data_IF_139144242126
#
_entry.id   IF_139144242126
#
_cell.length_a   1.000
_cell.length_b   1.000
_cell.length_c   1.000
_cell.angle_alpha   90.00
_cell.angle_beta   90.00
_cell.angle_gamma   90.00
#
_symmetry.space_group_name_H-M   'P 1'
#
loop_
_entity.id
_entity.type
_entity.pdbx_description
1 polymer ?
#
# COMPACT_ATOMS: atom_id res chain seq x y z
N UNK A 1 14.82 -29.19 -1.60
CA UNK A 1 15.03 -30.57 -1.84
C UNK A 1 15.95 -31.77 -1.82
N UNK A 2 17.03 -31.91 -1.10
CA UNK A 2 17.81 -32.66 -0.33
C UNK A 2 16.86 -32.98 1.19
N UNK A 3 16.25 -31.93 1.55
CA UNK A 3 15.56 -32.75 2.88
C UNK A 3 14.65 -33.37 2.52
N UNK A 4 13.21 -33.27 1.77
CA UNK A 4 12.18 -34.52 1.53
C UNK A 4 13.21 -35.94 1.22
N UNK A 5 14.37 -36.48 0.96
CA UNK A 5 15.20 -37.56 0.67
C UNK A 5 15.46 -38.47 2.09
N UNK A 6 15.07 -37.41 3.30
CA UNK A 6 15.82 -38.12 4.53
C UNK A 6 14.38 -39.09 5.05
N UNK A 7 13.43 -38.97 4.86
CA UNK A 7 12.20 -39.99 5.69
C UNK A 7 12.20 -41.08 4.41
N UNK A 8 12.23 -40.60 3.09
CA UNK A 8 12.96 -41.76 2.15
C UNK A 8 13.75 -42.91 2.62
N UNK A 9 14.88 -42.03 2.45
CA UNK A 9 15.90 -42.96 2.83
C UNK A 9 15.52 -44.01 3.96
N UNK A 10 15.08 -43.37 5.48
CA UNK A 10 15.10 -44.00 6.33
C UNK A 10 13.85 -45.01 6.19
N UNK A 11 12.87 -44.71 5.52
CA UNK A 11 11.92 -46.35 5.31
C UNK A 11 12.67 -47.13 4.06
N UNK A 12 13.77 -46.57 3.61
CA UNK A 12 14.33 -47.78 2.33
C UNK A 12 15.29 -48.67 3.20
N UNK A 13 16.06 -47.35 3.83
CA UNK A 13 16.66 -48.19 5.11
C UNK A 13 16.10 -49.04 6.06
N UNK A 14 14.77 -48.80 6.60
CA UNK A 14 14.38 -49.83 7.49
C UNK A 14 14.12 -51.14 6.84
N UNK A 15 13.02 -50.93 5.45
CA UNK A 15 12.74 -52.01 4.70
C UNK A 15 14.18 -52.83 4.56
N UNK A 16 14.70 -52.70 3.99
CA UNK A 16 16.46 -53.43 4.22
C UNK A 16 16.61 -54.26 6.02
N UNK A 17 16.62 -53.00 6.59
CA UNK A 17 17.40 -53.41 7.92
C UNK A 17 15.76 -54.51 8.48
N UNK A 18 14.90 -54.68 8.31
CA UNK A 18 13.69 -55.56 8.72
C UNK A 18 13.62 -56.47 7.77
N UNK A 19 14.78 -57.13 6.99
CA UNK A 19 14.42 -57.80 5.79
C UNK A 19 13.72 -58.04 5.14
N UNK A 20 12.44 -57.12 4.73
CA UNK A 20 11.29 -57.10 3.78
C UNK A 20 11.39 -57.30 2.51
N UNK A 21 12.74 -56.58 2.59
CA UNK A 21 13.65 -56.68 0.98
C UNK A 21 15.00 -57.07 1.17
N UNK A 22 14.84 -58.32 0.23
CA UNK A 22 16.33 -59.02 -0.22
C UNK A 22 17.18 -58.02 -0.41
N UNK A 23 18.61 -58.07 -0.01
CA UNK A 23 19.76 -57.17 -0.10
C UNK A 23 20.39 -57.73 -1.68
N UNK A 24 19.92 -57.22 -2.75
CA UNK A 24 19.92 -57.65 -4.26
C UNK A 24 20.28 -56.51 -4.75
N UNK A 25 21.32 -56.62 -5.51
CA UNK A 25 21.91 -55.58 -7.05
C UNK A 25 20.19 -54.58 -7.51
N UNK A 26 19.62 -55.38 -7.74
CA UNK A 26 18.67 -55.21 -8.54
C UNK A 26 17.29 -54.30 -7.73
N UNK A 27 17.09 -54.84 -6.48
CA UNK A 27 16.18 -54.48 -5.26
C UNK A 27 17.09 -52.76 -4.39
N UNK A 28 17.98 -52.56 -4.83
CA UNK A 28 18.63 -51.79 -4.47
C UNK A 28 18.22 -50.40 -5.32
N UNK A 29 18.30 -50.60 -6.85
CA UNK A 29 18.44 -50.03 -8.31
C UNK A 29 16.77 -49.56 -8.16
N UNK A 30 16.27 -50.24 -8.06
CA UNK A 30 14.63 -50.43 -7.85
C UNK A 30 13.90 -49.05 -6.80
N UNK A 31 14.76 -49.78 -5.97
CA UNK A 31 14.39 -48.61 -4.55
C UNK A 31 14.89 -46.83 -5.05
N UNK A 32 16.37 -46.86 -5.05
CA UNK A 32 16.54 -45.92 -6.11
C UNK A 32 15.67 -45.18 -6.85
N UNK A 33 15.49 -45.82 -8.04
CA UNK A 33 14.56 -45.58 -9.14
C UNK A 33 13.52 -45.05 -8.55
N UNK A 34 12.05 -45.51 -7.34
CA UNK A 34 11.17 -45.39 -7.02
C UNK A 34 11.61 -44.43 -5.89
N UNK A 35 12.19 -43.66 -5.75
CA UNK A 35 12.49 -43.03 -4.75
C UNK A 35 12.82 -41.60 -5.16
N UNK A 36 13.38 -41.72 -6.38
CA UNK A 36 13.66 -40.43 -7.32
C UNK A 36 12.24 -39.77 -7.93
N UNK A 37 11.56 -41.02 -8.52
CA UNK A 37 10.55 -40.64 -8.75
C UNK A 37 9.13 -40.23 -8.00
N UNK A 38 9.40 -41.04 -6.57
CA UNK A 38 8.18 -40.52 -5.68
C UNK A 38 9.02 -38.93 -5.49
N UNK A 39 9.88 -38.08 -5.03
CA UNK A 39 10.73 -37.27 -5.19
C UNK A 39 10.33 -36.18 -6.21
N UNK A 40 10.22 -36.52 -7.56
CA UNK A 40 9.71 -36.04 -8.67
C UNK A 40 8.36 -35.44 -8.67
N UNK A 41 7.53 -36.94 -8.20
CA UNK A 41 5.71 -36.19 -7.95
C UNK A 41 5.43 -35.52 -6.78
N UNK A 42 5.85 -35.66 -5.99
CA UNK A 42 6.04 -34.62 -4.53
C UNK A 42 6.35 -33.60 -4.99
N UNK A 43 7.61 -33.19 -5.76
CA UNK A 43 8.13 -31.86 -5.98
C UNK A 43 7.17 -30.69 -6.54
N UNK A 44 6.30 -31.78 -7.95
CA UNK A 44 5.26 -31.24 -8.53
C UNK A 44 4.04 -31.19 -8.03
N UNK A 45 3.57 -32.18 -7.54
CA UNK A 45 2.46 -32.02 -6.51
C UNK A 45 2.53 -30.60 -5.33
N UNK A 46 3.74 -30.52 -4.70
CA UNK A 46 3.93 -29.56 -3.70
C UNK A 46 3.93 -28.00 -4.69
N UNK A 47 4.42 -27.80 -5.75
CA UNK A 47 4.51 -26.76 -6.20
C UNK A 47 2.70 -26.08 -6.90
N UNK A 48 2.27 -26.97 -6.96
CA UNK A 48 0.70 -26.98 -7.18
C UNK A 48 -0.20 -26.78 -5.99
N UNK A 49 -0.34 -27.46 -4.99
CA UNK A 49 -1.02 -27.37 -3.88
C UNK A 49 -0.38 -26.96 -2.60
N UNK A 50 0.80 -26.74 -2.38
CA UNK A 50 1.46 -25.79 -1.50
C UNK A 50 2.84 -24.99 -1.96
N UNK A 51 2.23 -23.83 -3.12
CA UNK A 51 3.60 -23.40 -3.48
C UNK A 51 4.19 -22.29 -2.44
N UNK A 52 5.32 -22.37 -2.79
CA UNK A 52 6.36 -21.97 -1.84
C UNK A 52 7.18 -21.06 -2.48
N UNK A 53 7.45 -19.97 -2.41
CA UNK A 53 8.01 -18.30 -2.77
C UNK A 53 9.98 -19.27 -2.01
N UNK A 54 10.61 -19.91 -3.57
CA UNK A 54 11.59 -20.47 -3.60
C UNK A 54 12.87 -19.33 -4.55
N UNK A 55 12.31 -17.29 -4.53
CA UNK A 55 13.01 -16.73 -5.32
C UNK A 55 13.35 -15.55 -4.30
N UNK A 56 12.71 -15.73 -2.89
CA UNK A 56 12.68 -14.82 -1.67
C UNK A 56 12.24 -13.38 -2.97
N UNK A 57 10.84 -13.38 -3.09
CA UNK A 57 10.81 -12.53 -3.80
C UNK A 57 9.39 -11.73 -2.94
N UNK A 58 8.65 -12.33 -1.95
CA UNK A 58 7.93 -12.14 -0.93
C UNK A 58 8.35 -10.96 -0.33
N UNK A 59 7.61 -9.64 -0.11
CA UNK A 59 8.29 -8.62 0.33
C UNK A 59 7.03 -8.07 1.51
N UNK A 60 7.15 -7.75 2.13
CA UNK A 60 6.50 -6.69 3.54
C UNK A 60 5.68 -5.19 2.87
N UNK A 61 4.60 -4.71 2.90
CA UNK A 61 4.69 -3.71 2.19
C UNK A 61 3.23 -2.69 3.30
N UNK A 62 3.52 -1.93 2.87
CA UNK A 62 2.38 -1.54 3.40
C UNK A 62 2.01 0.27 2.60
N UNK A 63 0.85 0.59 2.28
CA UNK A 63 0.70 1.81 1.66
C UNK A 63 1.19 3.04 2.54
N UNK A 64 1.14 3.55 1.27
CA UNK A 64 1.86 5.45 1.67
C UNK A 64 1.39 6.13 0.99
N UNK A 65 1.40 7.73 2.14
CA UNK A 65 1.39 8.92 1.33
C UNK A 65 2.59 9.47 0.69
N UNK A 66 2.72 9.71 -0.70
CA UNK A 66 3.33 10.64 -1.13
C UNK A 66 3.19 12.08 -0.77
N UNK A 67 3.79 12.80 -0.03
CA UNK A 67 3.72 13.93 0.48
C UNK A 67 4.79 14.78 -0.76
N UNK A 68 4.09 15.75 -1.68
CA UNK A 68 5.48 16.75 -2.23
C UNK A 68 4.39 18.35 -1.91
N UNK A 69 5.80 19.31 -1.88
CA UNK A 69 5.07 20.49 -1.92
C UNK A 69 4.19 20.47 -3.23
N UNK A 70 3.20 22.01 -3.12
CA UNK A 70 2.29 22.34 -4.26
C UNK A 70 3.15 23.38 -5.32
N UNK A 71 2.74 22.79 -6.48
CA UNK A 71 4.28 23.33 -7.45
C UNK A 71 4.35 24.82 -7.41
N UNK A 72 5.69 25.09 -7.56
CA UNK A 72 5.78 26.93 -7.17
C UNK A 72 5.60 27.71 -5.67
N UNK A 73 5.59 26.54 -4.26
CA UNK A 73 6.08 26.89 -3.40
C UNK A 73 7.53 26.32 -2.98
N UNK A 74 7.80 27.07 -2.33
CA UNK A 74 9.37 26.73 -1.56
C UNK A 74 9.01 25.95 -0.06
N UNK A 75 9.95 24.99 0.91
CA UNK A 75 9.80 24.53 1.93
C UNK A 75 10.25 25.70 3.34
N UNK A 76 9.22 26.07 3.81
CA UNK A 76 10.20 27.01 4.63
C UNK A 76 10.56 26.15 5.72
N UNK A 77 9.99 25.34 6.77
CA UNK A 77 10.54 24.65 7.97
C UNK A 77 10.21 23.01 7.46
N UNK A 78 11.23 21.98 7.76
CA UNK A 78 11.21 20.83 7.99
C UNK A 78 10.73 20.10 9.49
N UNK A 79 9.68 19.86 9.90
CA UNK A 79 9.21 19.33 11.61
C UNK A 79 9.55 17.98 11.57
N UNK A 80 9.87 17.56 11.23
CA UNK A 80 10.16 15.78 11.11
C UNK A 80 11.54 15.31 10.81
N UNK A 81 11.86 14.06 12.10
CA UNK A 81 13.22 13.08 11.25
C UNK A 81 12.33 12.21 10.69
N UNK A 82 14.21 11.50 10.05
CA UNK A 82 14.26 10.34 9.39
C UNK A 82 13.59 9.10 10.64
N UNK A 83 12.50 8.80 9.88
CA UNK A 83 12.44 7.45 10.48
C UNK A 83 11.25 7.32 11.76
N UNK A 84 11.02 8.96 11.86
CA UNK A 84 10.48 9.47 13.03
C UNK A 84 8.49 8.15 12.99
N UNK A 85 8.24 8.63 13.88
CA UNK A 85 6.85 7.77 14.21
C UNK A 85 6.22 9.28 14.34
N UNK A 86 5.02 9.14 13.53
CA UNK A 86 3.76 10.91 13.60
C UNK A 86 2.41 9.69 13.63
N UNK A 87 1.59 10.83 14.62
CA UNK A 87 0.23 10.87 14.42
C UNK A 87 -0.28 11.25 13.53
N UNK A 88 -2.12 11.29 13.20
CA UNK A 88 -2.86 11.77 12.37
C UNK A 88 -2.68 13.39 13.14
N UNK A 89 -2.89 14.47 11.83
CA UNK A 89 -2.66 15.93 12.16
C UNK A 89 -0.94 16.26 12.55
N UNK A 90 -0.21 15.66 12.42
CA UNK A 90 1.10 16.11 13.46
C UNK A 90 2.01 17.04 11.80
N UNK A 91 2.38 18.21 12.20
CA UNK A 91 2.84 18.92 11.12
C UNK A 91 4.22 18.24 10.79
N UNK A 92 4.46 17.72 9.18
CA UNK A 92 5.32 17.33 8.96
C UNK A 92 6.32 18.62 8.53
N UNK A 93 5.80 19.24 7.46
CA UNK A 93 6.65 20.70 6.77
C UNK A 93 5.79 22.07 6.88
N UNK A 94 6.04 23.14 6.83
CA UNK A 94 5.65 24.08 6.17
C UNK A 94 5.72 24.69 5.25
N UNK A 95 5.14 25.58 4.42
CA UNK A 95 5.56 26.26 3.13
C UNK A 95 5.58 27.92 3.44
N UNK A 96 6.18 28.49 2.54
CA UNK A 96 6.47 29.92 2.48
C UNK A 96 5.43 30.34 2.35
N UNK A 97 4.73 31.44 3.28
CA UNK A 97 4.07 32.36 2.85
C UNK A 97 4.43 33.44 2.11
N UNK A 98 4.54 33.73 0.49
CA UNK A 98 4.52 34.92 0.49
C UNK A 98 3.65 36.21 0.37
N UNK A 99 2.38 35.79 -0.39
CA UNK A 99 1.47 36.71 -0.45
C UNK A 99 0.19 36.71 0.55
N UNK A 100 -0.03 35.81 1.23
CA UNK A 100 -1.44 35.51 1.45
C UNK A 100 -2.03 35.96 2.67
N UNK A 101 -1.01 36.53 3.78
CA UNK A 101 -1.33 37.61 4.64
C UNK A 101 -1.96 38.89 4.53
N UNK A 102 -1.75 39.38 3.49
CA UNK A 102 -2.10 40.81 2.54
C UNK A 102 -3.04 40.75 1.80
N UNK A 103 -3.48 39.65 1.51
CA UNK A 103 -4.61 39.11 0.43
C UNK A 103 -5.66 39.02 1.30
N UNK A 104 -5.42 38.28 1.96
CA UNK A 104 -6.46 37.86 3.11
C UNK A 104 -6.79 39.71 4.21
N UNK A 105 -5.74 40.22 4.74
CA UNK A 105 -6.34 41.35 5.00
C UNK A 105 -7.54 42.48 4.46
N UNK A 106 -6.85 42.43 2.83
CA UNK A 106 -7.39 43.20 1.47
C UNK A 106 -8.98 42.39 1.66
N UNK A 107 -9.08 41.45 1.31
CA UNK A 107 -10.36 41.01 1.00
C UNK A 107 -11.39 41.23 2.21
N UNK A 108 -10.59 40.70 3.76
CA UNK A 108 -11.86 40.96 4.96
C UNK A 108 -11.70 42.81 4.97
N UNK A 109 -10.98 43.61 4.79
CA UNK A 109 -11.40 45.07 4.78
C UNK A 109 -12.61 45.15 3.58
N UNK A 110 -12.22 44.68 2.34
CA UNK A 110 -13.53 44.60 1.63
C UNK A 110 -14.75 44.34 1.75
N UNK A 111 -14.21 43.39 2.58
CA UNK A 111 -15.91 42.64 3.62
C UNK A 111 -16.59 43.92 4.45
N UNK A 112 -15.81 44.38 5.30
CA UNK A 112 -16.31 45.46 6.36
C UNK A 112 -16.85 46.30 5.37
N UNK A 113 -16.17 46.74 4.52
CA UNK A 113 -16.73 47.77 3.37
C UNK A 113 -18.24 47.70 3.10
N UNK A 114 -18.13 46.32 2.24
CA UNK A 114 -19.33 45.63 1.91
C UNK A 114 -20.94 45.87 3.01
N UNK A 115 -20.24 45.31 3.97
CA UNK A 115 -21.12 45.05 5.02
C UNK A 115 -21.89 46.60 5.41
N UNK A 116 -20.83 47.96 5.66
CA UNK A 116 -21.33 49.12 6.32
C UNK A 116 -22.07 49.39 4.55
N UNK A 117 -21.79 49.24 3.24
CA UNK A 117 -22.91 49.66 2.23
C UNK A 117 -24.41 48.83 2.18
N UNK A 118 -24.09 47.74 3.23
CA UNK A 118 -25.37 46.94 2.89
C UNK A 118 -26.32 47.36 3.99
N UNK A 119 -25.89 47.68 5.12
CA UNK A 119 -26.33 49.01 6.35
C UNK A 119 -26.80 49.83 5.98
N UNK A 120 -26.32 50.87 5.33
CA UNK A 120 -26.61 51.83 5.15
C UNK A 120 -27.83 51.79 3.65
N UNK A 121 -27.68 50.96 3.01
CA UNK A 121 -28.73 50.59 1.94
C UNK A 121 -29.65 50.31 2.34
N UNK A 122 -29.47 49.17 3.41
CA UNK A 122 -30.63 48.85 4.43
C UNK A 122 -31.52 49.79 5.37
N UNK A 123 -30.44 50.78 5.70
CA UNK A 123 -31.42 52.19 6.02
C UNK A 123 -32.33 52.88 4.95
N UNK A 124 -31.84 52.74 4.69
CA UNK A 124 -32.58 53.68 3.00
C UNK A 124 -34.11 53.07 2.61
N UNK A 125 -33.48 51.57 2.41
CA UNK A 125 -34.90 51.04 2.15
C UNK A 125 -35.98 50.96 3.47
N UNK A 126 -35.49 50.78 4.58
CA UNK A 126 -36.36 51.08 5.69
C UNK A 126 -37.03 52.59 5.88
N UNK A 127 -36.36 53.14 5.67
CA UNK A 127 -37.02 54.42 5.31
C UNK A 127 -37.95 55.25 4.62
N UNK A 128 -37.68 54.25 3.18
CA UNK A 128 -38.46 54.56 1.70
C UNK A 128 -40.01 53.61 2.08
N UNK A 129 -39.69 52.43 2.84
CA UNK A 129 -41.11 51.78 3.44
C UNK A 129 -41.65 52.08 4.14
N UNK A 130 -41.12 53.38 5.41
CA UNK A 130 -41.92 54.05 6.33
C UNK A 130 -42.28 55.16 6.01
N UNK A 131 -42.34 55.75 4.87
CA UNK A 131 -42.66 57.40 4.02
C UNK A 131 -43.23 57.11 2.82
N UNK A 132 -44.33 56.51 2.96
CA UNK A 132 -45.24 56.10 1.29
C UNK A 132 -45.65 57.53 0.79
N UNK A 133 -45.62 58.44 1.37
CA UNK A 133 -46.17 59.81 0.91
C UNK A 133 -45.23 60.71 -0.24
N UNK A 134 -43.90 60.04 0.66
CA UNK A 134 -42.03 60.98 0.13
C UNK A 134 -41.78 59.63 -1.34
N UNK A 135 -41.82 58.89 -1.03
CA UNK A 135 -41.51 57.66 -1.97
C UNK A 135 -42.21 56.72 -2.80
N UNK A 136 -42.11 56.59 -4.20
CA UNK A 136 -43.26 55.57 -4.81
C UNK A 136 -42.23 53.98 -4.56
N UNK A 137 -43.20 53.19 -5.18
CA UNK A 137 -43.16 51.80 -5.06
C UNK A 137 -41.84 51.46 -6.00
N UNK A 138 -41.83 52.10 -7.12
CA UNK A 138 -40.58 52.01 -7.79
C UNK A 138 -39.40 52.13 -7.51
N UNK A 139 -39.03 53.38 -6.34
CA UNK A 139 -38.30 53.41 -5.68
C UNK A 139 -37.74 52.63 -4.27
N UNK A 140 -38.43 51.79 -3.98
CA UNK A 140 -38.73 50.70 -3.22
C UNK A 140 -38.13 49.25 -3.93
N UNK A 141 -38.63 48.95 -4.95
CA UNK A 141 -38.15 48.03 -5.67
C UNK A 141 -36.80 48.07 -6.07
N UNK A 142 -36.11 49.54 -6.50
CA UNK A 142 -35.07 49.40 -6.69
C UNK A 142 -34.04 49.39 -5.58
N UNK A 143 -33.96 49.58 -4.46
CA UNK A 143 -33.06 49.84 -3.21
C UNK A 143 -33.46 48.53 -2.99
N UNK A 144 -34.57 47.44 -2.87
CA UNK A 144 -34.37 46.40 -2.89
C UNK A 144 -33.76 45.58 -3.78
N UNK A 145 -33.52 45.77 -5.23
CA UNK A 145 -32.43 45.27 -5.96
C UNK A 145 -31.15 45.78 -6.21
N UNK A 146 -30.50 46.51 -5.25
CA UNK A 146 -29.28 47.41 -5.54
C UNK A 146 -29.06 46.53 -3.76
N UNK A 147 -29.80 46.17 -2.62
CA UNK A 147 -29.82 45.33 -1.79
C UNK A 147 -29.24 44.06 -2.07
N UNK A 148 -29.89 43.33 -2.84
CA UNK A 148 -29.83 42.21 -3.25
C UNK A 148 -28.47 42.10 -4.17
N UNK A 149 -28.04 42.86 -4.82
CA UNK A 149 -26.88 43.04 -5.88
C UNK A 149 -25.80 43.26 -4.43
N UNK A 150 -25.64 43.78 -3.85
CA UNK A 150 -24.50 44.04 -2.60
C UNK A 150 -24.46 43.10 -1.89
N UNK A 151 -25.95 42.23 -1.77
CA UNK A 151 -25.50 40.90 -0.87
C UNK A 151 -24.82 39.79 -1.48
N UNK A 152 -25.26 39.60 -2.87
CA UNK A 152 -24.56 38.78 -3.98
C UNK A 152 -22.85 39.18 -3.99
N UNK A 153 -22.52 40.61 -4.04
CA UNK A 153 -21.53 40.50 -3.84
C UNK A 153 -20.66 40.61 -2.77
N UNK A 154 -21.37 40.64 -1.24
CA UNK A 154 -20.35 40.21 -0.37
C UNK A 154 -20.68 38.36 -0.18
N UNK A 155 -21.31 37.99 -1.06
CA UNK A 155 -21.20 36.23 -0.66
C UNK A 155 -20.26 36.30 -1.56
N UNK A 156 -20.05 37.00 -3.10
CA UNK A 156 -18.87 36.53 -3.14
C UNK A 156 -17.28 37.16 -2.86
N UNK A 157 -17.46 37.73 -2.20
CA UNK A 157 -15.72 38.06 -0.96
C UNK A 157 -15.78 37.36 -0.04
N UNK A 158 -16.98 36.75 0.70
CA UNK A 158 -17.22 35.90 1.29
C UNK A 158 -16.66 34.26 0.74
N UNK A 159 -16.64 34.00 -0.47
CA UNK A 159 -16.41 32.72 -1.26
C UNK A 159 -14.88 33.20 -1.61
N UNK A 160 -14.36 33.83 -1.34
CA UNK A 160 -12.65 34.52 -2.13
C UNK A 160 -12.10 34.72 -0.21
N UNK A 161 -12.62 34.58 0.46
CA UNK A 161 -11.90 34.82 1.73
C UNK A 161 -11.94 33.35 2.01
N UNK A 162 -12.94 32.50 2.03
CA UNK A 162 -12.59 31.20 2.23
C UNK A 162 -11.76 30.52 1.11
N UNK A 163 -11.74 30.70 0.49
CA UNK A 163 -10.65 30.26 -0.88
C UNK A 163 -9.11 30.44 -0.26
N UNK A 164 -9.18 31.92 0.56
CA UNK A 164 -7.75 32.09 0.76
C UNK A 164 -7.41 31.27 1.90
N UNK A 165 -8.61 31.26 2.80
CA UNK A 165 -8.19 30.18 4.20
C UNK A 165 -7.70 29.06 3.80
N UNK A 166 -8.44 28.18 3.04
CA UNK A 166 -8.33 26.95 2.35
C UNK A 166 -6.59 26.93 1.85
N UNK A 167 -6.10 27.66 0.80
CA UNK A 167 -5.07 27.76 0.55
C UNK A 167 -4.31 27.76 1.80
N UNK A 168 -4.55 28.44 2.71
CA UNK A 168 -3.38 28.90 3.61
C UNK A 168 -2.97 27.62 4.62
N UNK A 169 -4.43 26.97 5.02
CA UNK A 169 -4.44 25.84 5.49
C UNK A 169 -3.45 24.28 4.85
N UNK A 170 -3.43 24.66 3.77
CA UNK A 170 -2.64 23.97 2.90
C UNK A 170 -1.40 24.28 2.43
N UNK A 171 -0.71 25.17 3.00
CA UNK A 171 0.43 25.49 3.07
C UNK A 171 1.35 24.61 4.49
N UNK A 172 0.65 24.18 5.37
CA UNK A 172 0.95 23.33 6.63
C UNK A 172 0.79 22.07 6.00
N UNK A 173 1.84 21.01 5.57
CA UNK A 173 1.47 19.64 5.52
C UNK A 173 1.41 19.12 6.36
N UNK A 174 0.70 18.16 7.18
CA UNK A 174 0.12 17.62 7.83
C UNK A 174 0.09 15.86 7.73
N UNK A 175 0.02 14.73 8.49
CA UNK A 175 -0.09 13.17 8.52
C UNK A 175 -1.05 13.14 8.33
N UNK A 176 -2.17 12.42 7.13
CA UNK A 176 -3.26 12.18 7.05
C UNK A 176 -3.32 11.01 7.97
N UNK A 177 -2.18 10.44 8.36
CA UNK A 177 -3.02 8.91 8.97
C UNK A 177 -1.42 8.74 10.12
N UNK A 178 -1.84 7.89 11.12
CA UNK A 178 -1.21 7.21 12.44
C UNK A 178 0.03 6.35 11.47
N UNK A 179 1.43 6.98 11.44
CA UNK A 179 1.99 6.34 10.52
C UNK A 179 3.87 6.18 11.16
N UNK A 180 4.74 6.23 9.89
CA UNK A 180 6.21 6.36 9.65
C UNK A 180 6.63 7.05 8.62
N UNK A 181 7.09 8.31 9.12
CA UNK A 181 7.94 9.02 8.01
C UNK A 181 9.42 8.55 7.32
N UNK A 182 9.08 7.82 6.00
CA UNK A 182 11.02 7.37 5.37
C UNK A 182 11.63 8.26 5.88
N UNK A 183 12.97 8.15 5.17
CA UNK A 183 14.02 8.92 4.90
C UNK A 183 13.59 10.55 4.34
N UNK A 184 13.49 11.55 5.49
CA UNK A 184 13.52 12.80 4.96
C UNK A 184 14.37 13.41 4.02
N UNK A 185 13.61 13.17 2.49
CA UNK A 185 15.11 13.59 1.44
C UNK A 185 14.72 14.85 0.71
N UNK A 186 13.80 16.07 1.93
CA UNK A 186 13.50 17.64 1.43
C UNK A 186 14.48 18.15 2.30
N UNK A 187 14.86 19.53 2.07
CA UNK A 187 15.70 20.27 2.72
C UNK A 187 14.15 21.49 2.91
N UNK A 188 14.93 22.46 4.13
CA UNK A 188 14.56 23.68 3.84
C UNK A 188 14.90 24.46 2.78
N UNK A 189 14.16 25.21 2.20
CA UNK A 189 14.68 26.09 0.77
C UNK A 189 14.36 25.22 -0.53
N UNK A 190 13.89 24.07 -0.29
CA UNK A 190 13.62 22.97 -1.37
C UNK A 190 11.75 23.42 -1.94
N UNK A 191 12.41 23.68 -3.42
CA UNK A 191 10.79 23.79 -4.20
C UNK A 191 10.12 22.73 -4.83
N UNK A 192 10.91 21.77 -4.76
CA UNK A 192 10.48 20.07 -5.43
C UNK A 192 11.18 19.02 -3.87
N UNK A 193 10.15 18.10 -4.51
CA UNK A 193 10.95 17.58 -2.76
C UNK A 193 9.48 16.33 -2.47
N UNK A 194 9.68 14.83 -2.32
CA UNK A 194 8.66 13.42 -1.97
C UNK A 194 8.56 13.19 -0.83
N UNK A 195 8.21 13.47 0.19
CA UNK A 195 8.52 12.02 1.17
C UNK A 195 7.30 11.32 1.27
N UNK A 196 7.76 10.36 2.29
CA UNK A 196 6.84 9.37 2.08
C UNK A 196 6.44 8.93 3.56
N UNK A 197 5.37 9.44 3.91
CA UNK A 197 4.27 8.22 5.24
C UNK A 197 3.76 7.16 4.72
N UNK A 198 4.24 6.38 5.43
CA UNK A 198 3.67 4.66 5.50
C UNK A 198 2.91 4.25 7.06
N UNK A 199 1.89 3.76 6.52
CA UNK A 199 0.64 3.68 7.32
C UNK A 199 1.34 1.75 8.53
N UNK A 200 1.66 1.92 9.40
CA UNK A 200 2.41 1.07 9.99
C UNK A 200 1.22 -0.11 10.68
N UNK A 201 0.15 0.44 10.45
CA UNK A 201 -1.21 -0.21 11.09
C UNK A 201 -1.68 -1.19 10.07
N UNK A 202 -1.80 -1.03 8.59
CA UNK A 202 -2.00 -1.40 7.33
C UNK A 202 -0.95 -2.11 6.37
N UNK A 203 0.05 -3.58 7.37
CA UNK A 203 0.95 -4.33 6.41
C UNK A 203 0.13 -5.36 5.90
N UNK A 204 0.84 -5.68 4.56
CA UNK A 204 0.38 -7.03 4.26
C UNK A 204 1.75 -7.24 3.43
N UNK A 205 1.70 -8.23 3.00
CA UNK A 205 3.05 -9.34 1.88
C UNK A 205 2.49 -9.20 0.67
N UNK A 206 3.17 -8.87 -0.06
CA UNK A 206 3.08 -9.38 -1.74
C UNK A 206 4.07 -10.89 -1.72
N UNK A 207 3.54 -11.01 -2.16
CA UNK A 207 3.93 -12.91 -2.97
C UNK A 207 3.73 -13.13 -4.27
N UNK A 208 4.69 -13.90 -4.73
CA UNK A 208 4.18 -14.50 -6.52
C UNK A 208 3.95 -15.77 -6.56
N UNK A 209 3.08 -16.28 -7.11
CA UNK A 209 2.85 -17.56 -7.72
C UNK A 209 2.95 -18.10 -8.87
N UNK A 210 3.02 -19.41 -9.18
CA UNK A 210 3.34 -19.76 -10.90
C UNK A 210 1.33 -19.61 -11.45
N UNK A 211 1.53 -19.36 -12.27
CA UNK A 211 0.43 -19.49 -13.55
C UNK A 211 -0.83 -20.74 -13.13
N UNK A 212 0.21 -21.78 -13.19
CA UNK A 212 -0.32 -22.99 -13.24
C UNK A 212 -0.73 -23.03 -11.74
N UNK A 213 -0.82 -22.59 -10.85
CA UNK A 213 -1.15 -22.51 -9.08
C UNK A 213 -2.52 -21.96 -9.03
N UNK A 214 -2.35 -20.70 -9.84
CA UNK A 214 -3.29 -19.80 -9.56
C UNK A 214 -4.73 -20.26 -9.63
N UNK A 215 -5.13 -21.22 -10.29
CA UNK A 215 -6.44 -21.93 -9.91
C UNK A 215 -6.92 -22.60 -9.08
N UNK A 216 -5.18 -22.72 -8.26
CA UNK A 216 -6.22 -23.89 -6.94
C UNK A 216 -5.86 -22.91 -5.68
N UNK A 217 -5.54 -21.19 -5.61
CA UNK A 217 -5.27 -20.71 -5.01
C UNK A 217 -6.94 -19.66 -4.67
N UNK A 218 -7.77 -19.66 -3.25
CA UNK A 218 -8.57 -19.04 -3.60
C UNK A 218 -8.59 -17.91 -2.04
N UNK A 219 -9.28 -16.58 -2.12
CA UNK A 219 -9.35 -15.84 -0.82
C UNK A 219 -9.23 -16.25 0.67
N UNK A 220 -9.26 -15.98 1.37
CA UNK A 220 -9.13 -16.44 2.72
C UNK A 220 -8.04 -17.87 2.90
N UNK A 221 -7.74 -18.39 1.77
CA UNK A 221 -6.44 -19.92 2.12
C UNK A 221 -5.56 -18.98 3.19
N UNK A 222 -5.01 -20.16 4.02
CA UNK A 222 -4.15 -20.26 4.97
C UNK A 222 -2.41 -20.17 4.31
N UNK A 223 -2.11 -18.90 4.88
CA UNK A 223 -0.49 -18.86 4.53
C UNK A 223 0.32 -18.96 6.07
N UNK A 224 1.81 -19.31 5.95
CA UNK A 224 2.64 -19.20 6.57
C UNK A 224 3.92 -18.21 5.91
N UNK A 225 4.71 -17.35 6.56
CA UNK A 225 5.79 -16.71 5.71
C UNK A 225 6.48 -16.57 7.33
N UNK A 226 8.13 -15.63 6.35
CA UNK A 226 9.05 -15.61 7.50
C UNK A 226 9.60 -14.27 6.68
N UNK A 227 10.21 -13.58 7.73
CA UNK A 227 11.18 -12.24 6.45
C UNK A 227 12.43 -12.54 7.60
N UNK A 228 12.94 -11.70 6.98
CA UNK A 228 15.05 -12.40 7.24
C UNK A 228 15.13 -11.35 7.90
N UNK A 229 13.98 -10.61 8.50
CA UNK A 229 14.32 -9.19 9.79
C UNK A 229 13.86 -9.91 10.66
N UNK A 230 13.32 -10.74 11.06
CA UNK A 230 12.95 -11.93 12.52
C UNK A 230 13.32 -13.27 11.88
N UNK A 231 14.25 -13.86 11.68
CA UNK A 231 15.07 -14.80 11.16
C UNK A 231 14.87 -16.01 12.05
N UNK A 232 14.38 -17.15 11.89
CA UNK A 232 14.08 -18.18 13.02
C UNK A 232 12.28 -18.61 13.13
N UNK A 233 11.56 -17.15 12.93
CA UNK A 233 10.30 -17.08 13.28
C UNK A 233 9.72 -17.19 12.04
N UNK A 234 8.38 -18.08 12.63
CA UNK A 234 7.09 -18.10 11.21
C UNK A 234 6.11 -17.23 11.55
N UNK A 235 5.12 -16.31 10.27
CA UNK A 235 4.24 -16.17 10.87
C UNK A 235 3.04 -16.49 9.53
N UNK A 236 2.27 -16.02 10.68
CA UNK A 236 1.07 -16.94 9.80
C UNK A 236 0.19 -15.39 9.02
N UNK A 237 -0.14 -15.53 7.62
CA UNK A 237 -1.12 -14.80 6.96
C UNK A 237 -2.18 -15.59 6.49
N UNK A 238 -3.08 -14.56 5.43
CA UNK A 238 -4.39 -15.56 4.78
C UNK A 238 -4.24 -14.62 3.60
N UNK A 239 -4.85 -15.27 2.14
CA UNK A 239 -4.50 -14.13 1.35
C UNK A 239 -6.08 -13.62 1.23
N UNK A 240 -5.73 -12.50 0.72
CA UNK A 240 -6.75 -11.57 0.24
C UNK A 240 -7.10 -11.46 -0.59
N UNK A 241 -6.29 -11.17 -1.26
CA UNK A 241 -6.58 -10.97 -3.02
C UNK A 241 -5.29 -10.82 -3.96
N UNK A 242 -5.85 -11.09 -5.57
CA UNK A 242 -4.98 -11.05 -6.00
C UNK A 242 -4.81 -10.14 -7.34
N UNK A 243 -3.75 -10.00 -7.34
CA UNK A 243 -3.52 -8.36 -8.07
C UNK A 243 -4.35 -8.66 -9.79
N UNK A 244 -4.72 -7.84 -9.79
CA UNK A 244 -5.86 -7.59 -10.85
C UNK A 244 -4.95 -7.74 -12.46
N UNK A 245 -3.65 -6.85 -12.45
CA UNK A 245 -2.96 -6.88 -13.91
C UNK A 245 -1.31 -7.00 -13.26
N UNK A 246 -0.47 -7.74 -14.11
CA UNK A 246 0.87 -8.24 -14.23
C UNK A 246 1.34 -6.53 -14.44
N UNK A 247 2.58 -6.65 -14.10
CA UNK A 247 2.98 -5.43 -15.66
C UNK A 247 3.71 -5.49 -16.58
N UNK A 248 2.97 -6.55 -16.89
CA UNK A 248 2.89 -7.06 -18.59
C UNK A 248 1.75 -6.46 -18.99
N UNK A 249 0.72 -6.56 -18.40
CA UNK A 249 -0.74 -5.90 -18.73
C UNK A 249 -0.97 -4.59 -19.13
N UNK A 250 0.19 -3.95 -18.06
CA UNK A 250 0.01 -2.61 -18.34
C UNK A 250 0.48 -1.78 -19.50
N UNK A 251 -1.22 -1.01 -19.81
CA UNK A 251 -0.87 -0.67 -21.29
C UNK A 251 0.06 0.70 -21.31
N UNK A 252 0.94 1.22 -22.00
CA UNK A 252 1.11 2.14 -22.22
C UNK A 252 0.53 3.34 -22.58
N UNK A 253 -0.03 4.86 -22.39
CA UNK A 253 -1.08 5.86 -22.80
C UNK A 253 0.03 6.39 -24.26
N UNK A 254 1.57 6.03 -23.88
CA UNK A 254 1.62 6.48 -25.59
C UNK A 254 1.54 5.53 -26.29
N UNK A 255 1.04 5.97 -27.59
CA UNK A 255 0.67 5.08 -28.47
C UNK A 255 1.49 4.76 -29.58
N UNK A 256 1.96 3.53 -29.39
CA UNK A 256 3.17 3.10 -30.16
C UNK A 256 2.93 1.16 -30.53
N UNK A 257 3.59 1.03 -32.03
CA UNK A 257 3.55 -0.56 -31.85
C UNK A 257 4.57 -1.41 -30.37
N UNK A 258 4.48 -2.05 -29.35
CA UNK A 258 5.75 -2.50 -28.00
C UNK A 258 6.42 -3.26 -29.30
N UNK A 259 7.52 -3.27 -29.14
CA UNK A 259 8.65 -4.66 -29.79
C UNK A 259 8.12 -5.59 -28.85
N UNK A 260 7.87 -6.73 -29.52
CA UNK A 260 7.61 -7.90 -29.06
C UNK A 260 8.58 -8.93 -28.61
N UNK A 261 10.00 -8.46 -29.05
CA UNK A 261 11.15 -8.81 -28.79
C UNK A 261 11.72 -8.74 -27.37
N UNK A 262 11.79 -7.44 -27.18
CA UNK A 262 11.98 -6.79 -25.70
C UNK A 262 10.72 -7.08 -24.37
N UNK A 263 9.59 -7.67 -25.09
CA UNK A 263 8.18 -7.86 -24.31
C UNK A 263 8.73 -9.42 -23.69
N UNK A 264 9.53 -10.58 -24.75
CA UNK A 264 9.40 -11.74 -24.57
C UNK A 264 10.83 -11.78 -23.85
N UNK A 265 12.15 -10.82 -24.20
CA UNK A 265 13.12 -10.81 -23.33
C UNK A 265 13.15 -10.47 -21.53
N UNK A 266 12.13 -9.63 -21.56
CA UNK A 266 11.40 -8.81 -19.59
C UNK A 266 10.35 -10.14 -19.75
N UNK A 267 9.93 -10.56 -20.42
CA UNK A 267 9.29 -12.08 -19.86
C UNK A 267 9.84 -13.15 -19.56
N UNK A 268 10.90 -13.73 -19.95
CA UNK A 268 11.89 -14.98 -19.65
C UNK A 268 11.85 -14.87 -17.63
N UNK A 269 11.71 -13.82 -17.27
CA UNK A 269 11.79 -14.12 -15.87
C UNK A 269 10.10 -13.88 -14.94
N UNK A 270 9.39 -13.80 -15.71
CA UNK A 270 8.23 -13.72 -15.45
C UNK A 270 7.52 -14.68 -14.74
N UNK A 271 8.10 -14.48 -13.18
CA UNK A 271 7.30 -15.75 -12.05
C UNK A 271 6.13 -15.70 -11.54
N UNK A 272 5.25 -15.40 -12.74
CA UNK A 272 3.81 -15.70 -12.23
C UNK A 272 3.12 -14.57 -11.78
N UNK A 273 1.78 -14.60 -10.97
CA UNK A 273 0.96 -13.73 -10.73
C UNK A 273 1.40 -13.09 -9.34
N UNK A 274 1.38 -12.34 -8.79
CA UNK A 274 1.21 -11.48 -7.36
C UNK A 274 0.26 -11.20 -6.73
N UNK A 275 -0.05 -12.29 -5.34
CA UNK A 275 -0.86 -12.26 -4.47
C UNK A 275 -0.80 -11.46 -3.74
N UNK A 276 -1.62 -10.98 -2.58
CA UNK A 276 -1.76 -9.99 -1.58
C UNK A 276 -2.23 -10.69 -0.65
N UNK A 277 -1.19 -11.17 0.67
CA UNK A 277 -1.52 -12.04 1.85
C UNK A 277 -1.65 -10.91 2.98
N UNK A 278 -2.97 -10.68 3.68
CA UNK A 278 -3.06 -10.32 5.15
C UNK A 278 -1.79 -10.65 5.93
N UNK A 279 -1.39 -10.06 7.12
CA UNK A 279 -0.76 -10.42 7.77
C UNK A 279 -1.13 -10.54 8.86
N UNK A 280 -0.95 -11.95 9.85
CA UNK A 280 -1.25 -12.03 11.46
C UNK A 280 -0.56 -11.56 11.86
N UNK A 281 -0.57 -10.46 12.79
CA UNK A 281 1.09 -10.16 13.36
C UNK A 281 0.76 -10.56 14.83
N UNK A 282 1.80 -11.71 15.55
CA UNK A 282 1.27 -11.85 16.84
C UNK A 282 1.83 -10.27 17.52
N UNK A 283 1.48 -10.20 18.96
CA UNK A 283 1.71 -9.65 20.02
C UNK A 283 2.82 -9.11 20.38
N UNK A 284 3.81 -7.99 20.33
CA UNK A 284 4.73 -7.86 20.59
C UNK A 284 6.37 -7.99 19.20
N UNK A 285 5.53 -8.55 18.61
CA UNK A 285 6.46 -8.12 16.89
C UNK A 285 6.08 -7.04 16.08
N UNK A 286 7.06 -6.39 15.54
CA UNK A 286 6.34 -5.52 14.44
C UNK A 286 8.00 -5.32 13.48
N UNK A 287 6.93 -6.22 12.08
CA UNK A 287 7.28 -6.60 10.82
C UNK A 287 8.23 -5.47 10.49
N UNK A 288 9.11 -5.18 10.01
CA UNK A 288 9.41 -4.01 9.32
C UNK A 288 8.84 -3.87 7.72
N UNK A 289 9.00 -2.80 7.50
CA UNK A 289 7.87 -2.55 5.33
C UNK A 289 9.49 -2.19 5.05
N UNK A 290 9.05 -2.95 3.70
CA UNK A 290 11.01 -3.42 2.88
C UNK A 290 11.15 -4.59 3.60
N UNK A 291 11.12 -5.46 4.32
CA UNK A 291 11.64 -6.54 4.85
C UNK A 291 11.29 -8.12 3.61
N UNK A 292 12.58 -8.54 2.90
CA UNK A 292 12.16 -10.03 2.11
C UNK A 292 11.85 -10.87 2.90
N UNK A 293 11.26 -12.04 2.05
CA UNK A 293 11.62 -13.54 3.12
C UNK A 293 10.40 -14.32 2.12
N UNK A 294 10.61 -15.00 2.54
CA UNK A 294 9.26 -16.68 1.54
C UNK A 294 8.08 -16.99 2.60
N UNK A 295 7.08 -16.89 1.70
CA UNK A 295 5.67 -17.36 2.02
C UNK A 295 5.61 -18.70 1.34
N UNK A 296 4.25 -18.94 1.82
CA UNK A 296 4.03 -20.69 1.37
C UNK A 296 2.38 -20.23 1.49
N UNK A 297 1.20 -21.37 0.70
CA UNK A 297 0.32 -20.90 0.70
C UNK A 297 -0.60 -22.74 0.93
N UNK A 298 -1.67 -22.88 1.59
CA UNK A 298 -2.27 -24.45 1.41
C UNK A 298 -3.62 -23.73 0.40
N UNK A 299 -2.96 -24.06 -0.71
CA UNK A 299 -4.12 -24.13 -1.49
C UNK A 299 -5.18 -24.92 -1.73
N UNK A 300 -6.24 -25.29 -2.31
CA UNK A 300 -7.16 -25.61 -2.78
C UNK A 300 -6.35 -27.30 -2.84
N UNK A 301 -7.57 -28.29 -2.31
CA UNK A 301 -6.50 -29.38 -2.81
C UNK A 301 -8.31 -30.23 -3.42
N UNK A 302 -7.90 -31.42 -4.87
CA UNK A 302 -9.10 -32.05 -4.92
C UNK A 302 -9.47 -32.98 -4.36
N UNK A 303 -8.71 -33.67 -3.36
CA UNK A 303 -9.37 -34.44 -2.31
C UNK A 303 -8.44 -33.95 -0.69
N UNK A 304 -9.30 -34.06 0.13
CA UNK A 304 -8.51 -34.23 2.09
C UNK A 304 -7.17 -35.15 1.97
N UNK A 305 -7.54 -35.79 1.16
CA UNK A 305 -5.98 -37.16 1.24
C UNK A 305 -4.64 -36.40 1.56
N UNK A 306 -4.59 -35.12 0.37
CA UNK A 306 -3.30 -34.36 0.12
C UNK A 306 -3.06 -33.53 1.10
N UNK A 307 -3.98 -33.36 2.06
CA UNK A 307 -3.30 -32.55 3.26
C UNK A 307 -2.04 -32.92 3.72
N UNK A 308 -1.52 -33.91 3.38
CA UNK A 308 -0.12 -33.79 3.86
C UNK A 308 1.04 -32.89 3.39
N UNK A 309 0.64 -32.14 1.89
CA UNK A 309 1.38 -31.52 1.60
C UNK A 309 1.78 -29.98 2.17
N UNK A 310 0.80 -29.58 2.91
CA UNK A 310 0.59 -28.53 3.39
C UNK A 310 1.91 -28.61 4.63
N UNK A 311 2.24 -30.04 4.93
CA UNK A 311 3.71 -30.15 5.91
C UNK A 311 4.60 -29.61 5.08
N UNK A 312 5.07 -30.29 3.49
CA UNK A 312 5.87 -29.74 2.76
C UNK A 312 6.38 -28.50 2.46
N UNK A 313 4.77 -27.46 2.54
CA UNK A 313 5.10 -25.83 2.21
C UNK A 313 5.49 -25.60 3.32
N UNK A 314 4.81 -25.98 5.03
CA UNK A 314 4.89 -25.28 5.86
C UNK A 314 6.82 -25.57 6.19
N UNK A 315 7.31 -26.99 5.77
CA UNK A 315 8.74 -27.30 6.31
C UNK A 315 9.37 -26.92 6.00
N UNK A 316 9.63 -26.02 4.39
CA UNK A 316 10.36 -25.89 3.57
C UNK A 316 10.58 -24.07 3.97
N UNK A 317 9.80 -23.38 4.31
CA UNK A 317 9.54 -21.74 4.71
C UNK A 317 10.29 -21.80 6.29
N UNK A 318 9.97 -23.06 6.97
CA UNK A 318 10.63 -23.23 8.48
C UNK A 318 11.97 -23.15 7.80
N UNK A 319 12.28 -23.85 7.15
CA UNK A 319 13.86 -24.52 6.81
C UNK A 319 14.45 -23.15 6.36
N UNK A 320 13.99 -22.40 5.56
CA UNK A 320 14.45 -21.45 5.00
C UNK A 320 14.65 -20.14 6.07
N UNK A 321 13.49 -20.05 7.25
CA UNK A 321 13.34 -19.17 7.89
C UNK A 321 14.71 -19.74 8.96
N UNK A 322 15.02 -20.89 9.36
CA UNK A 322 16.36 -21.24 10.12
C UNK A 322 17.53 -21.33 9.02
N UNK A 323 17.44 -21.26 7.94
CA UNK A 323 18.90 -21.23 7.15
C UNK A 323 19.24 -19.75 6.91
N UNK A 324 18.26 -18.63 6.84
CA UNK A 324 18.33 -17.45 7.10
C UNK A 324 18.52 -17.14 8.31
N UNK A 325 18.56 -17.36 9.61
CA UNK A 325 19.27 -17.59 10.50
C UNK A 325 20.62 -18.14 11.00
N UNK A 326 20.90 -18.97 10.27
CA UNK A 326 22.03 -19.38 10.19
C UNK A 326 22.91 -18.96 8.90
N UNK A 327 22.38 -17.87 8.41
CA UNK A 327 23.32 -17.43 7.22
C UNK A 327 23.42 -15.79 7.29
N UNK A 328 23.02 -15.50 8.49
CA UNK A 328 22.98 -14.14 8.62
C UNK A 328 24.25 -13.50 9.35
N UNK A 329 25.40 -14.04 8.50
CA UNK A 329 26.94 -13.40 8.56
C UNK A 329 27.44 -13.00 7.62
#
# INVERSE_FOLDING_TARGET
>A
MKEMMIPYILIVWSLFATGALKKNFKNYTWAAIGGVTILAVLAVISRLWAPVDLTNSTTVKAPHAVMSPIFGQQIDKVLVDHNQMVKEGDIIYTLVDIDSAADKAKIESSIVQKEEEIKQMTRDLERAETSPEIFNMRDVEKYDSDLRVLHAELVSLQADLQKVNWAQEKKTIRAEFDGQVSIVNIAEGSVMGNMHLYNTSKKFLEMRISDQTYGYVQVGDFAEFFVDAYPGHVFRAKVHSFNAGTGESSISPLQGPQSVGQHVVRNGNALGRTIVLEIIEPEGYNIPIGSTGAAWISAEKPHPFWGFIDVIGAATVRLQSYKSYLGAW
#
